data_IF_443347068498
#
_entry.id   IF_443347068498
#
_cell.length_a   1.000
_cell.length_b   1.000
_cell.length_c   1.000
_cell.angle_alpha   90.00
_cell.angle_beta   90.00
_cell.angle_gamma   90.00
#
_symmetry.space_group_name_H-M   'P 1'
#
loop_
_entity.id
_entity.type
_entity.pdbx_description
1 polymer ?
#
# COMPACT_ATOMS: atom_id res chain seq x y z
N UNK A 1 34.71 8.70 -0.26
CA UNK A 1 32.99 8.13 0.38
C UNK A 1 33.12 6.83 0.33
N UNK A 2 33.14 6.36 1.38
CA UNK A 2 32.95 4.92 1.66
C UNK A 2 31.15 4.31 1.66
N UNK A 3 30.42 4.64 0.99
CA UNK A 3 29.12 4.23 1.00
C UNK A 3 28.71 2.80 1.66
N UNK A 4 28.71 3.07 2.96
CA UNK A 4 28.36 1.26 3.93
C UNK A 4 27.03 1.21 3.30
N UNK A 5 26.87 0.29 2.31
CA UNK A 5 26.04 -0.57 1.76
C UNK A 5 25.73 -1.81 2.82
N UNK A 6 24.70 -1.35 3.84
CA UNK A 6 23.78 -1.84 4.62
C UNK A 6 23.00 -3.51 3.52
N UNK A 7 23.04 -4.10 4.24
CA UNK A 7 22.29 -5.49 3.46
C UNK A 7 20.37 -5.34 3.91
N UNK A 8 19.79 -5.24 3.20
CA UNK A 8 18.56 -5.05 3.38
C UNK A 8 17.71 -6.03 2.67
N UNK A 9 16.06 -6.34 3.38
CA UNK A 9 14.87 -6.77 2.53
C UNK A 9 13.38 -5.53 2.25
N UNK A 10 13.43 -5.93 1.31
CA UNK A 10 12.09 -4.95 0.70
C UNK A 10 10.95 -5.69 0.44
N UNK A 11 9.80 -5.59 0.56
CA UNK A 11 8.43 -5.56 -0.27
C UNK A 11 8.48 -4.78 -1.20
N UNK A 12 8.70 -4.84 -2.47
CA UNK A 12 8.74 -4.16 -3.78
C UNK A 12 7.57 -4.35 -4.44
N UNK A 13 6.84 -3.52 -5.41
CA UNK A 13 6.25 -3.29 -6.73
C UNK A 13 6.80 -3.12 -7.76
N UNK A 14 7.87 -4.19 -8.85
CA UNK A 14 8.91 -3.94 -9.72
C UNK A 14 8.27 -2.81 -11.29
N UNK A 15 7.33 -3.03 -11.18
CA UNK A 15 6.79 -2.41 -12.87
C UNK A 15 6.29 -0.97 -12.14
N UNK A 16 5.71 -0.61 -10.73
CA UNK A 16 5.58 0.76 -10.76
C UNK A 16 7.08 1.41 -10.11
N UNK A 17 7.76 0.49 -9.30
CA UNK A 17 9.27 1.35 -9.48
C UNK A 17 9.77 1.72 -10.35
N UNK A 18 10.07 0.84 -11.50
CA UNK A 18 10.20 0.74 -12.88
C UNK A 18 9.65 1.68 -13.83
N UNK A 19 8.49 2.20 -13.26
CA UNK A 19 7.44 3.01 -13.95
C UNK A 19 6.77 2.85 -15.11
N UNK A 20 6.37 1.42 -15.18
CA UNK A 20 6.02 0.38 -16.15
C UNK A 20 4.36 0.97 -16.31
N UNK A 21 3.97 0.88 -15.11
CA UNK A 21 2.85 1.35 -14.77
C UNK A 21 2.64 2.69 -13.88
N UNK A 22 1.49 3.32 -13.96
CA UNK A 22 1.69 4.35 -13.14
C UNK A 22 0.69 4.40 -11.42
N UNK A 23 0.09 3.50 -11.53
CA UNK A 23 -0.64 2.90 -10.28
C UNK A 23 -1.19 1.19 -9.75
N UNK A 24 -1.12 0.78 -9.28
CA UNK A 24 -1.58 -0.42 -9.06
C UNK A 24 -2.64 -0.66 -8.27
N UNK A 25 -3.28 -1.70 -8.11
CA UNK A 25 -5.08 -1.32 -7.49
C UNK A 25 -4.32 -2.39 -5.81
N UNK A 26 -4.83 -1.42 -4.91
CA UNK A 26 -4.77 -2.02 -3.49
C UNK A 26 -5.76 -3.07 -2.94
N UNK A 27 -6.83 -3.05 -4.05
CA UNK A 27 -8.08 -3.75 -3.52
C UNK A 27 -7.54 -5.49 -3.50
N UNK A 28 -8.07 -5.80 -2.52
CA UNK A 28 -7.87 -7.75 -2.48
C UNK A 28 -9.66 -7.70 -2.25
N UNK A 29 -10.43 -7.42 -2.90
CA UNK A 29 -11.78 -7.83 -2.19
C UNK A 29 -12.14 -8.46 -4.01
N UNK A 30 -13.76 -9.03 -3.08
CA UNK A 30 -14.34 -9.60 -4.18
C UNK A 30 -14.42 -9.11 -4.97
N UNK A 31 -14.79 -7.61 -5.00
CA UNK A 31 -15.18 -6.83 -6.41
C UNK A 31 -14.39 -6.11 -7.16
N UNK A 32 -13.10 -6.75 -6.79
CA UNK A 32 -11.74 -6.00 -8.01
C UNK A 32 -12.30 -5.36 -9.33
N UNK A 33 -12.06 -4.55 -9.58
CA UNK A 33 -10.43 -3.69 -9.00
C UNK A 33 -11.40 -2.79 -7.83
N UNK A 34 -12.47 -2.47 -7.17
CA UNK A 34 -12.79 -1.64 -6.41
C UNK A 34 -12.79 -2.16 -4.94
N UNK A 35 -12.52 -1.31 -3.73
CA UNK A 35 -12.21 -1.76 -2.53
C UNK A 35 -13.65 -2.05 -1.92
N UNK A 36 -13.76 -2.86 -1.40
CA UNK A 36 -14.86 -3.62 -0.17
C UNK A 36 -15.93 -4.56 -0.95
N UNK A 37 -16.84 -4.61 0.22
CA UNK A 37 -17.82 -5.55 0.06
C UNK A 37 -18.58 -5.31 1.62
N UNK A 38 -18.34 -4.32 2.46
CA UNK A 38 -19.06 -4.24 3.46
C UNK A 38 -19.50 -2.29 3.65
N UNK A 39 -18.81 -1.37 4.05
CA UNK A 39 -18.94 0.24 4.47
C UNK A 39 -18.86 0.97 3.53
N UNK A 40 -18.02 0.14 2.74
CA UNK A 40 -17.17 1.30 1.55
C UNK A 40 -18.05 1.22 0.23
N UNK A 41 -18.82 0.27 -0.10
CA UNK A 41 -20.22 1.08 -1.13
C UNK A 41 -21.88 0.64 -0.79
N UNK A 42 -22.27 1.87 -1.25
CA UNK A 42 -23.75 1.80 -1.04
C UNK A 42 -24.51 1.34 -2.68
N UNK A 43 -25.55 0.92 -2.56
CA UNK A 43 -26.12 0.60 -3.67
C UNK A 43 -27.44 1.74 -3.04
N UNK A 44 -27.81 2.78 -4.61
CA UNK A 44 -28.78 3.50 -4.12
C UNK A 44 -29.73 3.26 -5.41
N UNK A 45 -30.72 2.81 -5.07
CA UNK A 45 -31.90 2.72 -5.70
C UNK A 45 -33.41 3.57 -5.97
N UNK A 46 -33.28 4.49 -7.17
CA UNK A 46 -34.22 4.98 -7.73
C UNK A 46 -35.79 4.68 -7.89
N UNK A 47 -36.76 5.33 -8.47
CA UNK A 47 -36.93 6.48 -8.28
C UNK A 47 -36.94 7.12 -6.58
N UNK A 48 -36.10 8.47 -5.99
CA UNK A 48 -36.15 8.44 -4.52
C UNK A 48 -37.20 9.92 -4.81
N UNK A 49 -38.19 9.94 -4.09
CA UNK A 49 -39.06 10.97 -3.63
C UNK A 49 -38.73 12.41 -2.57
N UNK A 50 -37.28 11.65 -2.01
CA UNK A 50 -36.93 13.00 -1.05
C UNK A 50 -35.11 12.86 -1.32
N UNK A 51 -34.19 13.91 -0.95
CA UNK A 51 -33.40 13.73 -0.91
C UNK A 51 -32.81 12.83 -0.16
N UNK A 52 -31.76 11.94 -0.43
CA UNK A 52 -31.35 10.62 0.59
C UNK A 52 -29.56 11.29 0.68
N UNK A 53 -29.42 11.08 1.81
CA UNK A 53 -27.70 10.54 2.68
C UNK A 53 -27.47 9.78 2.78
N UNK A 54 -26.18 9.11 2.13
CA UNK A 54 -25.24 7.94 2.26
C UNK A 54 -24.20 8.88 2.57
N UNK A 55 -23.20 7.28 3.40
CA UNK A 55 -21.86 7.72 4.28
C UNK A 55 -21.55 6.45 3.77
N UNK A 56 -20.05 6.70 2.93
CA UNK A 56 -19.44 4.93 2.70
C UNK A 56 -18.20 5.84 3.41
N UNK A 57 -17.35 4.87 3.81
CA UNK A 57 -16.08 4.64 4.24
C UNK A 57 -15.50 3.80 4.27
N UNK A 58 -13.90 3.83 4.44
CA UNK A 58 -12.90 2.70 3.88
C UNK A 58 -11.97 2.85 5.19
N UNK A 59 -11.60 1.86 5.58
CA UNK A 59 -10.93 1.82 6.41
C UNK A 59 -9.82 0.58 6.27
N UNK A 60 -8.37 0.86 5.81
CA UNK A 60 -7.60 0.11 5.52
C UNK A 60 -6.04 0.09 6.56
N UNK A 61 -5.52 -1.06 6.77
CA UNK A 61 -4.02 -1.11 7.64
C UNK A 61 -3.18 -1.87 7.42
N UNK A 62 -2.27 -1.41 7.37
CA UNK A 62 -0.82 -1.95 7.53
C UNK A 62 -0.93 -3.04 8.01
N UNK A 63 -0.13 -4.12 7.65
CA UNK A 63 -0.02 -5.29 8.26
C UNK A 63 1.20 -4.90 9.53
N UNK A 64 0.98 -5.36 10.64
CA UNK A 64 1.47 -4.72 12.17
C UNK A 64 2.66 -5.42 12.26
N UNK A 65 2.87 -6.25 11.93
CA UNK A 65 3.92 -7.44 12.14
C UNK A 65 5.18 -7.44 10.70
N UNK A 66 6.40 -7.63 11.14
CA UNK A 66 7.66 -7.95 10.22
C UNK A 66 8.93 -8.58 10.78
N UNK A 67 9.68 -9.54 10.21
CA UNK A 67 10.35 -10.23 10.08
C UNK A 67 12.04 -9.75 10.82
N UNK A 68 12.13 -10.15 12.33
CA UNK A 68 13.38 -9.47 12.55
C UNK A 68 14.70 -10.33 12.09
N UNK A 69 14.92 -11.57 11.13
CA UNK A 69 15.79 -12.36 10.95
C UNK A 69 15.76 -11.40 9.22
N UNK A 70 17.24 -12.27 8.73
CA UNK A 70 17.28 -12.07 7.12
C UNK A 70 16.72 -13.03 6.49
N UNK A 71 15.93 -12.88 5.41
CA UNK A 71 14.80 -13.80 5.01
C UNK A 71 15.51 -15.19 4.23
N UNK A 72 17.05 -15.11 3.84
CA UNK A 72 17.77 -16.27 3.00
C UNK A 72 18.71 -16.88 4.12
N UNK A 73 19.00 -16.30 5.26
CA UNK A 73 19.84 -16.84 6.28
C UNK A 73 19.32 -17.84 7.46
N UNK A 74 19.92 -19.18 7.84
CA UNK A 74 19.51 -20.02 8.29
C UNK A 74 19.73 -19.77 10.06
N UNK A 75 21.18 -18.25 10.11
CA UNK A 75 20.68 -18.07 11.68
C UNK A 75 19.79 -17.15 12.18
N UNK A 76 19.06 -17.96 13.36
CA UNK A 76 18.32 -17.33 14.27
C UNK A 76 18.62 -16.70 14.90
N UNK A 77 19.29 -14.94 14.23
CA UNK A 77 19.69 -13.85 15.22
C UNK A 77 18.85 -12.71 15.02
N UNK A 78 18.46 -11.99 15.43
CA UNK A 78 17.76 -10.32 15.20
C UNK A 78 18.57 -9.59 14.56
N UNK A 79 18.60 -9.45 13.46
CA UNK A 79 19.61 -8.26 12.39
C UNK A 79 18.20 -6.83 12.14
N UNK A 80 17.36 -6.88 12.64
CA UNK A 80 16.43 -6.02 12.03
C UNK A 80 17.15 -4.69 12.58
N UNK A 81 17.53 -3.55 12.31
CA UNK A 81 18.25 -2.33 12.23
C UNK A 81 17.12 -1.26 12.44
N UNK A 82 16.30 -1.23 11.41
CA UNK A 82 15.54 -0.12 10.50
C UNK A 82 14.11 -0.87 9.66
N UNK A 83 13.17 -0.32 10.03
CA UNK A 83 12.24 -0.49 8.99
C UNK A 83 11.73 0.95 8.53
N UNK A 84 11.27 0.83 7.21
CA UNK A 84 11.63 2.06 6.29
C UNK A 84 9.78 2.18 5.37
N UNK A 85 9.04 2.83 5.15
CA UNK A 85 7.99 2.94 4.55
C UNK A 85 7.91 4.18 3.64
N UNK A 86 7.42 4.11 2.40
CA UNK A 86 7.26 5.26 1.92
C UNK A 86 6.14 4.74 0.82
N UNK A 87 5.32 5.39 0.48
CA UNK A 87 3.80 4.90 -0.23
C UNK A 87 2.93 6.07 -0.50
N UNK A 88 2.63 6.26 -1.89
CA UNK A 88 1.34 7.64 -2.10
C UNK A 88 0.31 6.63 -2.82
N UNK A 89 -0.96 7.27 -2.10
CA UNK A 89 -2.29 6.35 -2.70
C UNK A 89 -3.20 7.38 -3.00
N UNK A 90 -3.98 7.07 -3.77
CA UNK A 90 -4.77 7.78 -4.62
C UNK A 90 -5.97 6.80 -4.38
N UNK A 91 -7.46 8.01 -3.75
CA UNK A 91 -8.39 7.32 -3.59
C UNK A 91 -9.72 7.80 -4.05
N UNK A 92 -10.44 6.91 -5.05
CA UNK A 92 -11.68 7.32 -6.00
C UNK A 92 -12.36 6.72 -5.27
N UNK A 93 -13.70 8.20 -5.22
CA UNK A 93 -14.84 7.54 -4.40
C UNK A 93 -15.79 7.71 -6.22
N UNK A 94 -16.51 6.54 -6.38
CA UNK A 94 -16.78 6.52 -7.91
C UNK A 94 -18.74 6.02 -7.26
N UNK A 95 -19.22 6.72 -8.64
CA UNK A 95 -20.90 6.02 -8.62
C UNK A 95 -20.61 5.18 -10.10
N UNK A 96 -21.03 3.98 -9.89
CA UNK A 96 -21.22 3.35 -11.08
C UNK A 96 -22.75 2.50 -11.69
N UNK A 97 -22.74 2.95 -12.32
CA UNK A 97 -24.74 2.34 -12.94
C UNK A 97 -24.51 1.03 -13.39
N UNK A 98 -25.02 0.13 -12.54
CA UNK A 98 -25.27 -1.22 -12.52
C UNK A 98 -25.84 -2.17 -14.07
N UNK A 99 -26.84 -1.30 -14.78
CA UNK A 99 -27.49 -1.69 -16.00
C UNK A 99 -26.17 -1.38 -17.10
N UNK A 100 -25.42 -0.13 -17.53
CA UNK A 100 -25.06 0.63 -18.08
C UNK A 100 -23.09 0.13 -18.17
N UNK A 101 -23.16 -0.29 -16.92
CA UNK A 101 -21.84 -0.66 -16.53
C UNK A 101 -20.55 1.23 -16.61
N UNK A 102 -21.74 1.72 -16.56
CA UNK A 102 -20.91 3.32 -16.42
C UNK A 102 -20.55 3.62 -15.41
N UNK A 103 -18.86 4.32 -15.53
CA UNK A 103 -18.32 4.82 -13.40
C UNK A 103 -17.92 6.35 -13.80
N UNK A 104 -19.10 7.07 -12.91
CA UNK A 104 -18.23 8.71 -13.18
C UNK A 104 -17.56 8.64 -11.54
N UNK A 105 -16.26 9.25 -12.04
CA UNK A 105 -15.88 10.19 -10.40
C UNK A 105 -16.35 11.26 -9.78
N UNK A 106 -17.16 10.61 -8.26
CA UNK A 106 -17.60 11.82 -7.76
C UNK A 106 -16.12 13.02 -7.11
N UNK A 107 -15.22 11.82 -6.30
CA UNK A 107 -14.33 12.71 -5.58
C UNK A 107 -13.07 11.67 -5.82
N UNK A 108 -11.69 12.47 -5.60
CA UNK A 108 -10.15 12.02 -5.49
C UNK A 108 -9.83 12.55 -4.26
N UNK A 109 -9.28 11.35 -3.64
CA UNK A 109 -8.59 11.97 -2.77
C UNK A 109 -7.21 11.68 -2.78
N UNK A 110 -5.80 12.45 -2.56
CA UNK A 110 -4.52 12.12 -2.39
C UNK A 110 -4.01 11.93 -0.77
N UNK A 111 -2.68 11.08 -0.69
CA UNK A 111 -2.56 11.04 0.82
C UNK A 111 -0.90 10.32 0.41
N UNK A 112 -0.15 10.45 1.57
CA UNK A 112 1.24 10.09 1.55
C UNK A 112 1.39 9.41 3.04
N UNK A 113 1.68 8.09 2.65
CA UNK A 113 2.38 7.75 4.05
C UNK A 113 3.64 7.45 4.16
N UNK A 114 4.79 7.60 5.26
CA UNK A 114 6.07 7.74 5.38
C UNK A 114 6.46 7.35 6.63
N UNK A 115 7.24 6.25 7.14
CA UNK A 115 7.18 5.58 8.46
C UNK A 115 8.84 4.98 8.42
N UNK A 116 9.79 5.80 9.46
CA UNK A 116 10.90 5.20 9.78
C UNK A 116 10.67 5.32 11.23
N UNK A 117 10.98 3.69 11.34
CA UNK A 117 11.25 3.10 12.80
C UNK A 117 12.82 2.36 12.89
N UNK A 118 13.50 3.03 14.09
CA UNK A 118 14.59 2.75 14.37
C UNK A 118 14.47 1.48 15.17
N UNK A 119 15.24 0.43 15.07
CA UNK A 119 15.24 -0.76 16.03
C UNK A 119 16.33 -1.35 16.59
N UNK A 120 16.44 -1.60 17.72
CA UNK A 120 17.34 -1.98 18.40
C UNK A 120 17.30 -3.17 19.17
N UNK A 121 17.42 -4.21 18.56
CA UNK A 121 17.73 -5.53 19.33
C UNK A 121 18.01 -5.66 20.61
N UNK A 122 19.01 -4.98 21.14
CA UNK A 122 19.96 -5.68 22.33
C UNK A 122 18.91 -5.06 23.12
N UNK A 123 18.46 -4.27 23.50
CA UNK A 123 16.93 -4.05 24.06
C UNK A 123 16.07 -4.54 24.93
N UNK A 124 15.34 -4.30 25.81
CA UNK A 124 14.40 -5.18 26.72
C UNK A 124 13.36 -4.64 25.82
N UNK A 125 12.14 -6.11 25.47
CA UNK A 125 10.81 -5.70 24.90
C UNK A 125 10.31 -4.49 25.49
N UNK A 126 9.07 -3.73 24.78
CA UNK A 126 8.87 -2.29 24.71
C UNK A 126 9.80 -0.93 24.70
N UNK A 127 11.12 -1.52 24.75
CA UNK A 127 12.10 -0.32 24.43
C UNK A 127 13.18 -0.62 23.10
N UNK A 128 12.34 -1.50 21.99
CA UNK A 128 13.30 -2.10 21.03
C UNK A 128 13.15 -0.71 19.38
N UNK A 129 11.98 -0.27 20.18
CA UNK A 129 11.98 0.35 18.47
C UNK A 129 11.64 1.92 18.83
N UNK A 130 12.24 2.93 18.16
CA UNK A 130 11.84 4.63 18.13
C UNK A 130 11.49 5.23 16.71
N UNK A 131 10.20 5.72 16.85
CA UNK A 131 9.76 6.55 15.30
C UNK A 131 10.77 7.32 15.36
N UNK A 132 11.01 7.85 13.83
CA UNK A 132 11.60 8.68 13.70
C UNK A 132 10.93 9.22 12.29
N UNK A 133 11.37 10.86 12.31
CA UNK A 133 10.52 11.45 11.32
C UNK A 133 10.71 10.68 9.74
N UNK A 134 9.34 10.79 9.78
CA UNK A 134 8.29 11.76 10.16
C UNK A 134 7.07 11.69 11.16
N UNK A 135 7.24 12.19 12.38
CA UNK A 135 6.70 12.12 13.28
C UNK A 135 5.18 12.77 13.29
N UNK A 136 4.89 13.43 12.38
CA UNK A 136 3.62 13.98 11.83
C UNK A 136 3.28 13.81 10.78
N UNK A 137 2.21 12.69 10.36
CA UNK A 137 1.71 12.34 8.63
C UNK A 137 1.14 13.47 8.43
N UNK A 138 1.46 13.67 6.91
CA UNK A 138 0.70 14.76 5.88
C UNK A 138 -1.11 13.84 5.95
N UNK A 139 -2.24 14.56 6.38
CA UNK A 139 -3.28 14.51 5.93
C UNK A 139 -4.09 14.25 5.00
N UNK A 140 -4.66 13.12 4.19
CA UNK A 140 -5.47 13.30 3.18
C UNK A 140 -5.36 14.05 2.38
N UNK A 141 -5.50 14.65 1.65
CA UNK A 141 -5.80 15.85 0.37
C UNK A 141 -7.43 15.61 -0.08
N UNK A 142 -8.17 16.17 -0.28
CA UNK A 142 -9.52 16.17 -1.14
C UNK A 142 -9.04 17.18 -2.50
N UNK A 143 -9.03 16.55 -3.49
CA UNK A 143 -8.65 17.17 -4.32
C UNK A 143 -9.79 18.17 -4.93
N UNK A 144 -9.49 19.48 -5.78
CA UNK A 144 -10.69 20.44 -6.02
C UNK A 144 -10.61 20.09 -7.48
N UNK A 145 -9.77 19.50 -8.02
CA UNK A 145 -10.54 18.69 -9.68
C UNK A 145 -10.49 17.10 -9.57
N UNK A 146 -10.98 16.49 -10.20
CA UNK A 146 -10.86 14.98 -9.82
C UNK A 146 -9.71 14.17 -11.11
N UNK A 147 -9.04 13.64 -10.87
CA UNK A 147 -7.87 12.77 -11.67
C UNK A 147 -8.82 11.38 -12.03
N UNK A 148 -8.39 11.14 -13.56
CA UNK A 148 -9.00 9.86 -14.34
C UNK A 148 -7.90 8.76 -13.29
N UNK A 149 -8.53 7.46 -13.37
CA UNK A 149 -8.25 6.59 -12.69
C UNK A 149 -6.99 5.75 -13.98
N UNK A 150 -5.71 5.12 -13.56
CA UNK A 150 -5.37 5.08 -14.43
C UNK A 150 -5.68 3.46 -14.83
N UNK A 151 -5.72 3.24 -16.46
CA UNK A 151 -5.96 1.88 -16.95
C UNK A 151 -5.51 0.27 -16.34
N UNK A 152 -4.17 0.84 -15.82
CA UNK A 152 -3.63 -0.37 -15.40
C UNK A 152 -4.15 -0.61 -14.23
N UNK A 153 -4.70 0.52 -13.19
CA UNK A 153 -5.31 0.22 -12.03
C UNK A 153 -6.78 -0.35 -11.99
N UNK A 154 -7.36 -0.54 -13.56
CA UNK A 154 -8.35 -1.22 -13.21
C UNK A 154 -8.41 -2.81 -13.70
N UNK A 155 -7.29 -3.05 -13.71
CA UNK A 155 -7.37 -4.86 -14.39
C UNK A 155 -6.22 -5.02 -13.48
N UNK A 156 -6.20 -6.64 -13.38
CA UNK A 156 -5.00 -7.53 -12.33
C UNK A 156 -3.88 -7.54 -12.78
N UNK A 157 -2.89 -7.92 -12.00
CA UNK A 157 -2.44 -8.35 -10.47
C UNK A 157 -2.91 -6.61 -9.58
N UNK A 158 -3.62 -7.02 -8.43
CA UNK A 158 -3.58 -5.97 -7.53
C UNK A 158 -2.44 -6.01 -6.74
N UNK A 159 -1.89 -5.10 -5.92
CA UNK A 159 -0.62 -4.73 -5.14
C UNK A 159 -0.42 -6.11 -4.56
N UNK A 160 -0.91 -6.82 -4.04
CA UNK A 160 -1.05 -8.15 -3.12
C UNK A 160 -0.06 -9.41 -3.54
N UNK A 161 -1.21 -9.01 -5.07
CA UNK A 161 -0.42 -10.29 -5.73
C UNK A 161 0.96 -10.05 -6.72
N UNK A 162 1.13 -8.36 -6.91
CA UNK A 162 2.75 -8.10 -7.89
C UNK A 162 3.25 -7.97 -6.85
N UNK A 163 3.42 -8.04 -5.30
CA UNK A 163 4.83 -8.02 -4.74
C UNK A 163 5.40 -8.76 -4.79
N UNK A 164 6.86 -8.08 -4.50
CA UNK A 164 7.77 -9.26 -4.21
C UNK A 164 8.49 -8.74 -3.36
N UNK A 165 8.85 -10.09 -2.55
CA UNK A 165 10.32 -9.82 -1.40
C UNK A 165 11.62 -9.42 -1.69
N UNK A 166 12.50 -9.02 -2.20
CA UNK A 166 14.08 -8.92 -2.42
C UNK A 166 14.39 -8.94 -1.11
N UNK A 167 15.56 -9.80 -1.54
CA UNK A 167 16.96 -9.80 -0.34
C UNK A 167 18.28 -9.02 -1.44
N UNK A 168 18.92 -7.81 -0.43
CA UNK A 168 19.74 -7.35 -1.19
C UNK A 168 20.91 -7.17 0.01
N UNK A 169 21.92 -8.20 -0.21
CA UNK A 169 22.80 -8.79 0.81
C UNK A 169 23.88 -7.72 0.47
N UNK A 170 24.93 -6.93 1.70
CA UNK A 170 25.67 -5.91 1.55
C UNK A 170 27.13 -6.48 0.09
N UNK A 171 26.99 -8.01 -0.14
CA UNK A 171 28.04 -8.28 -1.17
C UNK A 171 27.15 -9.68 -1.67
N UNK A 172 27.49 -9.35 -3.28
CA UNK A 172 26.77 -10.44 -4.35
C UNK A 172 25.66 -9.50 -4.69
N UNK A 173 24.48 -10.73 -5.59
CA UNK A 173 23.83 -10.37 -6.47
C UNK A 173 22.29 -9.88 -5.01
N UNK A 174 21.66 -9.18 -5.88
CA UNK A 174 19.81 -9.54 -4.90
C UNK A 174 19.32 -10.45 -5.64
N UNK A 175 18.71 -11.16 -4.23
CA UNK A 175 17.60 -12.42 -4.85
C UNK A 175 16.23 -12.00 -4.15
N UNK A 176 15.41 -12.67 -5.02
CA UNK A 176 13.87 -12.80 -5.34
C UNK A 176 13.82 -13.97 -3.82
N UNK A 177 13.35 -13.71 -2.61
CA UNK A 177 12.79 -14.19 -1.83
C UNK A 177 11.78 -14.47 -1.73
N UNK A 178 10.55 -14.08 -2.11
CA UNK A 178 9.66 -14.25 -2.58
C UNK A 178 8.71 -13.74 -3.86
N UNK A 179 8.51 -14.69 -4.90
CA UNK A 179 8.36 -14.04 -6.18
C UNK A 179 6.61 -13.65 -6.15
N UNK A 180 5.82 -12.66 -7.28
CA UNK A 180 4.90 -12.34 -7.46
C UNK A 180 3.82 -13.68 -7.44
N UNK A 181 2.62 -13.57 -7.26
CA UNK A 181 1.70 -15.01 -7.48
C UNK A 181 1.37 -14.58 -8.92
N UNK A 182 1.59 -13.75 -9.44
CA UNK A 182 1.15 -13.86 -10.71
C UNK A 182 1.98 -12.67 -11.87
#
# INVERSE_FOLDING_TARGET
LRLFVASRSSWELPDLRDRKIQAISDSDGVNYPWYGNTTETCVVVGPTKKESKFTVSMNDNFYPSVTWSVPVSDRNVPQLSSIRRDQSFTTWLVATNQASSETVILQTIRWRMQLHIQVDPEKPLGHRAVLREPLVQEQPQILGKNEPIPANAMVKPNANDAQVLMWRPKNGDPVVVIPPKH
#
